data_IF_184503484333
#
_entry.id   IF_184503484333
#
_cell.length_a   1.000
_cell.length_b   1.000
_cell.length_c   1.000
_cell.angle_alpha   90.00
_cell.angle_beta   90.00
_cell.angle_gamma   90.00
#
_symmetry.space_group_name_H-M   'P 1'
#
loop_
_entity.id
_entity.type
_entity.pdbx_description
1 polymer ?
#
# COMPACT_ATOMS: atom_id res chain seq x y z
N UNK A 1 59.50 127.13 52.25
CA UNK A 1 58.62 125.79 51.79
C UNK A 1 59.42 125.28 50.65
N UNK A 2 60.80 124.29 51.02
CA UNK A 2 61.07 123.91 49.50
C UNK A 2 60.79 123.08 48.87
N UNK A 3 59.67 123.17 47.86
CA UNK A 3 59.82 122.01 47.08
C UNK A 3 60.14 121.41 46.66
N UNK A 4 60.20 119.83 46.85
CA UNK A 4 61.07 119.15 45.90
C UNK A 4 60.01 118.02 44.97
N UNK A 5 60.67 118.70 43.95
CA UNK A 5 60.45 118.65 42.57
C UNK A 5 61.29 116.93 42.13
N UNK A 6 60.67 115.69 42.73
CA UNK A 6 61.21 114.64 42.42
C UNK A 6 60.43 113.98 41.02
N UNK A 7 61.31 114.37 39.91
CA UNK A 7 61.60 113.69 38.46
C UNK A 7 61.66 112.36 38.31
N UNK A 8 60.83 111.66 38.38
CA UNK A 8 60.55 110.04 38.62
C UNK A 8 60.98 109.83 37.19
N UNK A 9 62.56 109.37 36.76
CA UNK A 9 62.55 109.01 35.45
C UNK A 9 62.19 107.62 35.44
N UNK A 10 60.84 107.64 34.76
CA UNK A 10 60.04 106.42 33.94
C UNK A 10 60.74 105.92 33.08
N UNK A 11 62.13 105.73 32.02
CA UNK A 11 62.87 105.15 30.97
C UNK A 11 62.90 104.22 31.37
N UNK A 12 63.34 103.60 32.99
CA UNK A 12 64.19 102.25 32.67
C UNK A 12 62.56 101.35 33.09
N UNK A 13 62.07 102.13 33.68
CA UNK A 13 60.05 101.26 33.97
C UNK A 13 59.54 100.86 32.14
N UNK A 14 59.86 101.74 31.47
CA UNK A 14 58.83 101.54 30.21
C UNK A 14 59.90 100.54 29.37
N UNK A 15 61.13 100.64 29.71
CA UNK A 15 62.20 99.60 28.36
C UNK A 15 61.65 97.99 29.35
N UNK A 16 62.00 97.94 30.73
CA UNK A 16 61.44 96.82 31.16
C UNK A 16 59.94 96.30 30.48
N UNK A 17 59.07 97.05 30.51
CA UNK A 17 57.27 96.81 30.09
C UNK A 17 57.26 96.63 28.84
N UNK A 18 58.07 97.64 27.96
CA UNK A 18 58.38 96.42 26.55
C UNK A 18 59.34 95.79 26.85
N UNK A 19 59.85 95.08 27.17
CA UNK A 19 60.52 93.41 27.35
C UNK A 19 59.70 93.07 27.88
N UNK A 20 58.78 93.15 28.61
CA UNK A 20 57.82 92.06 29.13
C UNK A 20 56.79 92.19 28.31
N UNK A 21 56.08 93.48 27.14
CA UNK A 21 55.28 92.72 26.36
C UNK A 21 55.69 92.07 25.78
N UNK A 22 56.86 92.06 24.79
CA UNK A 22 57.56 91.19 23.78
C UNK A 22 57.67 89.73 24.36
N UNK A 23 58.25 89.47 25.43
CA UNK A 23 58.02 88.45 26.26
C UNK A 23 56.38 87.64 26.22
N UNK A 24 55.62 88.77 26.19
CA UNK A 24 54.09 88.10 26.56
C UNK A 24 53.49 88.02 24.97
N UNK A 25 54.01 88.84 23.96
CA UNK A 25 53.82 88.41 22.88
C UNK A 25 54.55 87.18 21.88
N UNK A 26 55.61 87.21 22.33
CA UNK A 26 56.09 85.77 22.04
C UNK A 26 55.63 84.01 22.75
N UNK A 27 55.46 84.46 23.63
CA UNK A 27 54.60 83.43 24.34
C UNK A 27 53.12 83.11 23.55
N UNK A 28 52.68 84.15 23.64
CA UNK A 28 51.40 84.25 23.03
C UNK A 28 51.12 83.68 21.65
N UNK A 29 52.22 83.83 20.76
CA UNK A 29 52.49 83.53 19.88
C UNK A 29 53.04 81.59 19.23
N UNK A 30 53.85 81.62 20.55
CA UNK A 30 54.18 79.94 20.78
C UNK A 30 52.78 79.39 21.07
N UNK A 31 52.05 79.62 21.65
CA UNK A 31 50.94 79.73 21.83
C UNK A 31 49.74 79.07 21.23
N UNK A 32 49.28 80.25 20.19
CA UNK A 32 48.56 80.08 18.92
C UNK A 32 49.03 79.57 18.13
N UNK A 33 50.45 78.97 18.53
CA UNK A 33 51.38 78.15 17.28
C UNK A 33 51.11 76.71 17.76
N UNK A 34 51.17 76.63 18.98
CA UNK A 34 51.24 75.56 19.61
C UNK A 34 49.72 74.66 19.35
N UNK A 35 48.60 75.67 19.81
CA UNK A 35 47.29 75.42 19.54
C UNK A 35 46.85 75.32 18.24
N UNK A 36 47.09 75.50 17.14
CA UNK A 36 47.22 75.66 15.77
C UNK A 36 47.95 73.92 15.43
N UNK A 37 49.19 73.92 16.25
CA UNK A 37 49.57 72.68 15.48
C UNK A 37 48.60 71.32 16.52
N UNK A 38 48.30 71.69 17.36
CA UNK A 38 47.16 70.44 18.43
C UNK A 38 45.98 70.32 17.73
N UNK A 39 45.53 71.31 16.93
CA UNK A 39 43.87 71.62 16.22
C UNK A 39 44.35 70.56 14.63
N UNK A 40 45.49 70.86 14.18
CA UNK A 40 46.32 69.99 13.02
C UNK A 40 46.85 68.67 13.80
N UNK A 41 47.02 68.18 14.39
CA UNK A 41 47.29 67.07 15.09
C UNK A 41 46.72 66.60 14.85
N UNK A 42 45.13 66.88 15.95
CA UNK A 42 43.55 66.75 16.12
C UNK A 42 42.90 65.97 14.77
N UNK A 43 42.96 67.19 14.10
CA UNK A 43 42.12 66.97 12.49
C UNK A 43 43.15 65.76 11.61
N UNK A 44 44.61 65.46 11.58
CA UNK A 44 44.76 64.17 11.44
C UNK A 44 44.68 63.12 11.55
N UNK A 45 44.66 63.24 13.13
CA UNK A 45 44.50 61.94 13.95
C UNK A 45 42.90 61.72 13.98
N UNK A 46 42.11 62.36 13.35
CA UNK A 46 40.32 62.26 13.50
C UNK A 46 39.97 61.64 11.88
N UNK A 47 40.85 61.90 10.42
CA UNK A 47 40.95 61.49 9.35
C UNK A 47 41.72 60.25 9.73
N UNK A 48 42.82 59.98 10.08
CA UNK A 48 43.15 58.93 10.49
C UNK A 48 42.18 57.84 11.17
N UNK A 49 42.04 58.06 11.91
CA UNK A 49 40.66 56.97 12.55
C UNK A 49 39.03 56.73 11.70
N UNK A 50 39.35 58.16 11.05
CA UNK A 50 37.94 57.70 9.98
C UNK A 50 38.33 56.89 8.80
N UNK A 51 39.39 56.92 8.49
CA UNK A 51 40.00 55.84 7.28
C UNK A 51 40.18 54.60 8.28
N UNK A 52 40.86 54.34 9.50
CA UNK A 52 40.91 53.17 9.76
C UNK A 52 39.20 52.34 9.95
N UNK A 53 39.09 53.24 10.62
CA UNK A 53 37.17 52.68 10.72
C UNK A 53 36.35 52.02 9.65
N UNK A 54 36.31 52.95 8.51
CA UNK A 54 35.90 52.57 7.11
C UNK A 54 36.68 51.65 6.00
N UNK A 55 38.25 51.88 6.73
CA UNK A 55 38.56 50.02 6.43
C UNK A 55 37.79 49.02 6.89
N UNK A 56 38.11 49.20 8.13
CA UNK A 56 37.62 47.98 9.06
C UNK A 56 36.40 47.79 8.86
N UNK A 57 35.01 48.91 8.83
CA UNK A 57 34.10 48.07 7.74
C UNK A 57 33.87 47.64 6.74
N UNK A 58 34.85 47.98 5.45
CA UNK A 58 34.39 47.23 4.72
C UNK A 58 35.38 45.95 4.13
N UNK A 59 36.34 45.73 5.26
CA UNK A 59 36.90 44.45 5.27
C UNK A 59 36.11 43.49 6.06
N UNK A 60 35.55 43.73 6.96
CA UNK A 60 33.98 43.03 7.78
C UNK A 60 32.92 43.13 6.96
N UNK A 61 32.35 44.24 6.08
CA UNK A 61 31.94 43.45 5.30
C UNK A 61 31.88 42.46 4.06
N UNK A 62 33.09 42.70 3.56
CA UNK A 62 33.58 41.65 3.01
C UNK A 62 33.77 40.37 3.10
N UNK A 63 34.18 39.96 4.58
CA UNK A 63 34.41 39.19 5.36
C UNK A 63 32.95 38.15 5.20
N UNK A 64 31.93 39.12 5.82
CA UNK A 64 30.70 38.54 6.32
C UNK A 64 29.90 38.22 4.79
N UNK A 65 30.39 38.90 3.71
CA UNK A 65 29.73 38.71 2.19
C UNK A 65 29.74 36.85 2.03
N UNK A 66 31.24 37.56 1.97
CA UNK A 66 32.34 36.18 1.49
C UNK A 66 31.89 34.82 2.05
N UNK A 67 31.39 35.10 3.51
CA UNK A 67 31.16 33.68 4.26
C UNK A 67 29.62 33.31 4.44
N UNK A 68 28.96 34.33 3.40
CA UNK A 68 27.78 34.09 3.27
C UNK A 68 26.91 33.48 1.86
N UNK A 69 28.05 33.65 0.87
CA UNK A 69 28.18 33.33 -0.38
C UNK A 69 28.93 31.65 -0.12
N UNK A 70 30.06 31.31 0.89
CA UNK A 70 30.36 30.11 0.67
C UNK A 70 29.41 28.88 1.82
N UNK A 71 28.42 29.66 2.73
CA UNK A 71 27.62 29.22 3.20
C UNK A 71 26.40 28.76 2.12
N UNK A 72 26.26 29.49 0.83
CA UNK A 72 25.41 29.44 0.42
C UNK A 72 25.52 28.40 -0.79
N UNK A 73 26.66 28.39 -1.51
CA UNK A 73 27.20 27.20 -1.97
C UNK A 73 27.12 26.16 -1.51
N UNK A 74 27.54 26.06 -0.30
CA UNK A 74 28.05 24.22 0.33
C UNK A 74 26.41 24.07 0.18
N UNK A 75 25.48 24.81 0.59
CA UNK A 75 24.25 24.49 0.65
C UNK A 75 23.60 23.82 -1.05
N UNK A 76 24.17 24.53 -1.89
CA UNK A 76 23.63 24.52 -3.34
C UNK A 76 24.34 23.24 -3.75
N UNK A 77 25.49 23.03 -2.86
CA UNK A 77 26.25 21.53 -2.99
C UNK A 77 25.75 20.59 -2.50
N UNK A 78 25.22 20.65 -1.10
CA UNK A 78 24.45 19.25 -0.84
C UNK A 78 23.15 19.07 -1.65
N UNK A 79 22.12 20.19 -1.99
CA UNK A 79 21.40 19.88 -2.67
C UNK A 79 21.29 19.57 -3.96
N UNK A 80 22.49 19.30 -4.68
CA UNK A 80 23.00 18.71 -5.94
C UNK A 80 23.59 17.31 -5.83
N UNK A 81 24.13 17.35 -4.69
CA UNK A 81 24.35 15.77 -4.09
C UNK A 81 22.93 14.88 -3.78
N UNK A 82 22.19 15.43 -3.02
CA UNK A 82 20.80 14.85 -2.82
C UNK A 82 19.75 14.66 -4.41
N UNK A 83 19.91 15.78 -5.38
CA UNK A 83 19.03 15.57 -6.50
C UNK A 83 19.81 14.23 -7.33
N UNK A 84 21.03 14.20 -7.05
CA UNK A 84 21.25 13.13 -8.12
C UNK A 84 21.28 11.53 -7.25
N UNK A 85 21.92 11.65 -5.80
CA UNK A 85 21.02 10.46 -5.48
C UNK A 85 20.06 10.40 -5.68
N UNK A 86 18.84 10.69 -5.55
CA UNK A 86 17.29 10.88 -5.72
C UNK A 86 17.27 10.48 -7.36
N UNK A 87 17.78 10.87 -8.76
CA UNK A 87 17.66 10.65 -9.61
C UNK A 87 18.62 9.18 -9.50
N UNK A 88 19.44 9.27 -9.31
CA UNK A 88 19.94 7.57 -9.06
C UNK A 88 18.77 6.41 -8.92
N UNK A 89 18.01 6.78 -7.44
CA UNK A 89 17.27 5.93 -7.18
C UNK A 89 16.18 5.75 -7.77
N UNK A 90 15.56 6.92 -8.93
CA UNK A 90 14.37 6.91 -9.91
C UNK A 90 14.98 5.86 -10.71
N UNK A 91 16.28 5.98 -11.13
CA UNK A 91 16.56 5.23 -12.44
C UNK A 91 16.80 3.60 -11.83
N UNK A 92 16.80 3.24 -11.08
CA UNK A 92 17.18 1.83 -10.67
C UNK A 92 15.89 1.63 -10.06
N UNK A 93 14.38 2.24 -9.47
CA UNK A 93 12.98 1.82 -9.79
C UNK A 93 12.62 1.56 -10.96
N UNK A 94 13.11 2.40 -12.05
CA UNK A 94 12.54 2.65 -13.96
C UNK A 94 13.09 1.13 -13.90
N UNK A 95 14.58 0.74 -13.93
CA UNK A 95 14.54 -0.77 -14.09
C UNK A 95 13.86 -1.51 -13.75
N UNK A 96 13.67 -1.60 -12.03
CA UNK A 96 13.06 -2.89 -11.72
C UNK A 96 11.70 -2.82 -12.45
N UNK A 97 10.54 -1.70 -12.50
CA UNK A 97 9.37 -1.79 -12.69
C UNK A 97 9.56 -2.33 -14.27
N UNK A 98 10.34 -1.87 -15.37
CA UNK A 98 10.68 -2.20 -16.61
C UNK A 98 10.83 -3.89 -16.88
N UNK A 99 12.03 -4.64 -15.57
CA UNK A 99 12.11 -5.98 -15.41
C UNK A 99 10.80 -6.65 -15.28
N UNK A 100 9.88 -5.94 -13.86
CA UNK A 100 8.65 -7.16 -13.22
C UNK A 100 7.68 -6.66 -14.16
N UNK A 101 7.51 -5.67 -15.57
CA UNK A 101 6.65 -5.57 -16.06
C UNK A 101 6.98 -6.70 -17.27
N UNK A 102 7.93 -6.47 -17.73
CA UNK A 102 8.55 -7.97 -18.84
C UNK A 102 8.05 -9.39 -18.04
N UNK A 103 8.63 -9.25 -16.96
CA UNK A 103 8.48 -10.77 -16.22
C UNK A 103 6.66 -11.07 -16.19
N UNK A 104 6.01 -10.20 -15.81
CA UNK A 104 4.38 -10.55 -16.07
C UNK A 104 3.95 -10.16 -17.41
N UNK A 105 4.36 -9.68 -18.59
CA UNK A 105 4.31 -9.96 -19.61
C UNK A 105 4.13 -11.17 -20.27
N UNK A 106 5.34 -11.56 -20.34
CA UNK A 106 5.56 -13.12 -20.60
C UNK A 106 5.05 -13.61 -19.80
N UNK A 107 4.42 -14.30 -18.54
CA UNK A 107 4.18 -15.09 -17.82
C UNK A 107 2.56 -14.83 -18.29
N UNK A 108 2.30 -13.82 -18.76
CA UNK A 108 0.59 -13.98 -19.59
C UNK A 108 0.72 -14.67 -20.93
N UNK A 109 1.82 -13.91 -21.35
CA UNK A 109 1.95 -14.48 -22.87
C UNK A 109 1.93 -16.30 -22.44
N UNK A 110 2.52 -16.51 -21.55
CA UNK A 110 2.75 -18.26 -21.40
C UNK A 110 1.32 -18.73 -20.83
N UNK A 111 0.76 -18.19 -20.30
CA UNK A 111 -0.79 -18.44 -19.25
C UNK A 111 -1.78 -18.30 -20.75
N UNK A 112 -1.50 -17.39 -21.75
CA UNK A 112 -2.70 -17.25 -22.95
C UNK A 112 -2.37 -18.35 -23.68
N UNK A 113 -1.06 -18.30 -24.52
CA UNK A 113 -0.89 -19.49 -25.00
C UNK A 113 -0.94 -20.71 -24.39
N UNK A 114 -0.66 -21.25 -23.23
CA UNK A 114 -1.18 -22.56 -22.61
C UNK A 114 -2.53 -22.61 -22.75
N UNK A 115 -3.96 -22.03 -22.86
CA UNK A 115 -5.03 -21.96 -22.64
C UNK A 115 -5.93 -21.72 -23.83
N UNK A 116 -4.93 -21.29 -24.81
CA UNK A 116 -5.37 -21.54 -26.22
C UNK A 116 -4.61 -22.74 -26.87
N UNK A 117 -3.58 -23.31 -26.62
CA UNK A 117 -3.32 -24.87 -26.69
C UNK A 117 -4.58 -25.47 -26.43
N UNK A 118 -4.76 -25.88 -25.13
CA UNK A 118 -5.56 -26.65 -24.60
C UNK A 118 -6.98 -26.92 -25.27
N UNK A 119 -7.76 -25.17 -25.61
CA UNK A 119 -8.71 -24.96 -26.32
C UNK A 119 -8.97 -25.39 -27.97
N UNK A 120 -7.82 -25.61 -28.47
CA UNK A 120 -7.37 -26.20 -29.23
C UNK A 120 -7.58 -27.66 -29.39
N UNK A 121 -6.88 -28.24 -28.59
CA UNK A 121 -6.60 -29.57 -28.16
C UNK A 121 -8.21 -30.33 -27.64
N UNK A 122 -9.03 -29.23 -26.77
CA UNK A 122 -10.24 -29.99 -26.19
C UNK A 122 -11.51 -29.93 -27.33
N UNK A 123 -11.08 -28.80 -28.35
CA UNK A 123 -12.23 -28.62 -29.35
C UNK A 123 -11.97 -30.28 -30.48
N UNK A 124 -10.65 -30.10 -31.05
CA UNK A 124 -10.23 -31.95 -31.42
C UNK A 124 -10.65 -32.63 -31.12
N UNK A 125 -10.34 -33.35 -29.83
CA UNK A 125 -11.18 -34.32 -28.33
C UNK A 125 -12.90 -34.10 -28.60
N UNK A 126 -13.46 -33.16 -28.84
CA UNK A 126 -14.47 -32.73 -28.86
C UNK A 126 -15.01 -33.41 -30.44
N UNK A 127 -14.80 -32.94 -31.36
CA UNK A 127 -14.94 -33.23 -32.55
C UNK A 127 -14.09 -34.76 -33.03
N UNK A 128 -13.38 -35.28 -32.83
CA UNK A 128 -12.65 -36.82 -32.60
C UNK A 128 -13.94 -37.79 -32.81
N UNK A 129 -15.07 -38.12 -32.18
CA UNK A 129 -15.94 -39.25 -32.22
C UNK A 129 -16.89 -39.04 -33.43
N UNK A 130 -16.91 -38.10 -33.28
CA UNK A 130 -17.96 -37.56 -35.00
C UNK A 130 -17.28 -37.60 -35.83
N UNK A 131 -16.23 -37.37 -36.36
CA UNK A 131 -15.31 -37.32 -37.29
C UNK A 131 -14.90 -39.20 -37.54
N UNK A 132 -14.48 -39.49 -36.55
CA UNK A 132 -14.50 -41.46 -36.20
C UNK A 132 -15.94 -42.15 -37.25
N UNK A 133 -16.66 -41.74 -36.05
CA UNK A 133 -18.32 -41.93 -37.00
C UNK A 133 -18.33 -41.71 -38.20
N UNK A 134 -18.64 -40.78 -38.73
CA UNK A 134 -18.65 -40.26 -39.95
C UNK A 134 -17.64 -41.13 -41.07
N UNK A 135 -16.82 -41.56 -40.62
CA UNK A 135 -15.67 -42.23 -41.28
C UNK A 135 -15.74 -43.57 -40.96
N UNK A 136 -15.57 -44.33 -40.00
CA UNK A 136 -15.68 -45.44 -39.81
C UNK A 136 -16.83 -46.21 -39.87
N UNK A 137 -18.09 -45.75 -39.17
CA UNK A 137 -19.09 -46.32 -38.74
C UNK A 137 -20.35 -46.68 -39.88
N UNK A 138 -20.58 -44.76 -40.36
CA UNK A 138 -21.26 -45.27 -42.03
C UNK A 138 -20.90 -45.64 -42.89
N UNK A 139 -19.68 -45.78 -43.18
CA UNK A 139 -19.01 -46.67 -43.99
C UNK A 139 -19.10 -48.07 -44.10
N UNK A 140 -19.14 -48.89 -43.04
CA UNK A 140 -18.99 -49.91 -42.54
C UNK A 140 -20.97 -50.69 -42.65
N UNK A 141 -21.68 -49.77 -41.94
CA UNK A 141 -23.28 -49.88 -42.03
C UNK A 141 -23.85 -49.60 -43.02
N UNK A 142 -23.14 -48.91 -44.32
CA UNK A 142 -23.26 -48.79 -45.83
C UNK A 142 -23.12 -50.21 -46.49
N UNK A 143 -21.64 -50.17 -46.00
CA UNK A 143 -21.53 -51.47 -46.60
C UNK A 143 -22.35 -52.96 -45.80
N UNK A 144 -22.53 -53.39 -45.01
CA UNK A 144 -23.24 -54.42 -44.19
C UNK A 144 -24.99 -54.11 -44.47
N UNK A 145 -25.43 -52.82 -44.97
CA UNK A 145 -26.81 -52.84 -45.28
C UNK A 145 -26.73 -53.26 -46.94
N UNK A 146 -25.72 -53.18 -47.75
CA UNK A 146 -25.78 -53.48 -49.26
C UNK A 146 -26.02 -54.62 -49.45
N UNK A 147 -25.00 -55.39 -48.25
CA UNK A 147 -25.12 -57.12 -48.13
C UNK A 147 -26.22 -57.68 -47.47
N UNK A 148 -26.81 -57.09 -46.69
CA UNK A 148 -28.66 -57.78 -46.20
C UNK A 148 -29.36 -57.74 -46.67
N UNK A 149 -30.02 -56.78 -47.99
CA UNK A 149 -30.43 -56.41 -49.07
C UNK A 149 -30.21 -57.00 -50.75
N UNK A 150 -29.39 -57.52 -50.53
CA UNK A 150 -29.07 -58.38 -51.98
C UNK A 150 -28.98 -60.01 -51.91
N UNK A 151 -29.25 -60.08 -50.37
CA UNK A 151 -29.62 -61.83 -50.36
C UNK A 151 -30.96 -62.37 -49.83
N UNK A 152 -32.09 -62.27 -51.21
CA UNK A 152 -33.15 -63.15 -50.81
C UNK A 152 -33.18 -64.29 -52.17
N UNK A 153 -32.96 -65.22 -51.96
CA UNK A 153 -33.40 -66.48 -53.09
C UNK A 153 -34.13 -66.17 -53.39
N UNK A 154 -34.67 -65.99 -54.98
CA UNK A 154 -36.21 -65.80 -56.06
C UNK A 154 -36.50 -67.48 -56.29
N UNK A 155 -36.63 -68.10 -55.01
CA UNK A 155 -36.93 -69.23 -55.69
C UNK A 155 -37.84 -69.95 -54.45
N UNK A 156 -38.84 -69.15 -54.63
CA UNK A 156 -40.34 -69.76 -53.98
C UNK A 156 -40.85 -68.40 -53.29
N UNK A 157 -41.77 -68.61 -53.75
CA UNK A 157 -42.67 -67.46 -53.52
C UNK A 157 -43.29 -67.59 -51.82
N UNK A 158 -43.40 -68.38 -51.43
CA UNK A 158 -43.79 -68.44 -49.87
C UNK A 158 -42.48 -68.40 -48.97
N UNK A 159 -40.91 -68.23 -49.56
CA UNK A 159 -40.04 -67.93 -49.27
C UNK A 159 -39.89 -66.72 -48.99
N UNK A 160 -40.44 -65.75 -50.12
CA UNK A 160 -40.88 -64.11 -50.53
C UNK A 160 -41.65 -63.31 -48.77
N UNK A 161 -42.32 -64.03 -48.92
CA UNK A 161 -43.92 -63.54 -47.90
C UNK A 161 -43.24 -64.02 -46.55
N UNK A 162 -42.02 -64.70 -46.12
CA UNK A 162 -41.72 -65.04 -44.64
C UNK A 162 -40.35 -64.44 -44.77
N UNK A 163 -39.50 -64.11 -45.92
CA UNK A 163 -38.49 -62.77 -45.88
C UNK A 163 -39.08 -61.83 -45.56
N UNK A 164 -40.12 -61.30 -46.55
CA UNK A 164 -40.73 -59.85 -45.92
C UNK A 164 -41.01 -59.74 -44.50
N UNK A 165 -41.81 -60.71 -44.02
CA UNK A 165 -42.02 -60.81 -42.55
C UNK A 165 -40.50 -60.58 -41.83
N UNK A 166 -39.66 -61.24 -42.11
CA UNK A 166 -38.64 -61.11 -41.24
C UNK A 166 -37.90 -59.66 -41.73
N UNK A 167 -37.49 -59.10 -42.87
CA UNK A 167 -36.96 -57.60 -42.77
C UNK A 167 -38.52 -56.74 -42.09
N UNK A 168 -39.42 -56.85 -42.39
CA UNK A 168 -40.18 -55.75 -41.62
C UNK A 168 -40.19 -56.23 -40.48
N UNK A 169 -39.64 -57.50 -39.69
CA UNK A 169 -39.73 -57.37 -38.25
C UNK A 169 -38.31 -56.92 -37.72
N UNK A 170 -37.33 -57.33 -38.97
CA UNK A 170 -36.31 -56.47 -38.29
C UNK A 170 -36.06 -54.78 -38.43
N UNK A 171 -37.20 -54.24 -39.24
CA UNK A 171 -37.06 -52.75 -39.42
C UNK A 171 -37.93 -52.25 -38.30
N UNK A 172 -38.65 -53.17 -37.99
CA UNK A 172 -39.64 -52.44 -36.78
C UNK A 172 -38.75 -52.75 -35.46
N UNK A 173 -37.61 -53.52 -35.21
CA UNK A 173 -37.22 -53.97 -34.15
C UNK A 173 -35.85 -52.81 -34.07
N UNK A 174 -35.29 -52.46 -35.31
CA UNK A 174 -34.50 -51.59 -35.42
C UNK A 174 -35.41 -50.04 -34.70
N UNK A 175 -36.22 -49.61 -35.23
CA UNK A 175 -37.32 -48.41 -35.22
C UNK A 175 -37.25 -48.54 -33.67
N UNK A 176 -37.84 -49.51 -33.29
CA UNK A 176 -38.27 -49.70 -31.75
C UNK A 176 -37.03 -49.10 -30.96
N UNK A 177 -35.86 -49.66 -31.38
CA UNK A 177 -34.30 -49.41 -30.65
C UNK A 177 -34.02 -47.94 -31.05
N UNK A 178 -34.34 -47.48 -31.90
CA UNK A 178 -33.99 -46.04 -32.33
C UNK A 178 -35.11 -45.15 -31.40
N UNK A 179 -36.36 -45.16 -31.26
CA UNK A 179 -37.41 -44.36 -30.20
C UNK A 179 -36.67 -44.83 -28.84
N UNK A 180 -36.49 -46.15 -28.23
CA UNK A 180 -35.61 -46.16 -27.04
C UNK A 180 -34.60 -45.23 -26.91
N UNK A 181 -33.66 -45.17 -28.13
CA UNK A 181 -32.55 -44.47 -27.60
C UNK A 181 -32.99 -42.99 -27.82
N UNK A 182 -33.90 -42.53 -28.64
CA UNK A 182 -33.92 -41.36 -28.82
C UNK A 182 -34.87 -40.48 -27.48
N UNK A 183 -35.36 -41.53 -26.61
CA UNK A 183 -36.28 -41.43 -25.34
C UNK A 183 -35.06 -41.25 -24.40
N UNK A 184 -34.23 -41.98 -24.16
CA UNK A 184 -33.33 -42.27 -23.43
C UNK A 184 -32.15 -40.90 -23.72
N UNK A 185 -32.02 -40.15 -24.58
CA UNK A 185 -31.11 -39.01 -24.99
C UNK A 185 -32.41 -37.78 -24.53
N UNK A 186 -33.27 -37.72 -24.82
CA UNK A 186 -33.96 -36.24 -24.20
C UNK A 186 -34.14 -36.56 -22.99
N UNK A 187 -34.13 -37.69 -22.07
CA UNK A 187 -34.84 -38.07 -20.91
C UNK A 187 -33.19 -37.60 -19.74
N UNK A 188 -31.88 -37.72 -20.61
CA UNK A 188 -31.03 -37.67 -20.33
C UNK A 188 -30.46 -36.00 -20.50
N UNK A 189 -30.76 -35.07 -21.40
CA UNK A 189 -30.67 -33.68 -21.84
C UNK A 189 -31.66 -32.91 -20.81
N UNK A 190 -32.89 -33.87 -20.36
CA UNK A 190 -33.74 -32.87 -19.48
C UNK A 190 -32.91 -32.91 -18.06
N UNK A 191 -32.33 -34.15 -18.01
CA UNK A 191 -31.94 -34.06 -16.33
C UNK A 191 -30.51 -33.20 -16.93
N UNK A 192 -29.35 -32.60 -17.77
CA UNK A 192 -28.47 -32.45 -17.55
C UNK A 192 -28.93 -30.53 -17.59
N UNK A 193 -30.35 -30.34 -18.40
CA UNK A 193 -30.98 -28.84 -18.45
C UNK A 193 -31.26 -28.63 -16.55
N UNK A 194 -31.84 -29.65 -16.06
CA UNK A 194 -31.96 -29.14 -14.78
C UNK A 194 -30.77 -28.97 -13.41
N UNK A 195 -29.39 -30.25 -14.21
CA UNK A 195 -28.48 -29.74 -13.63
C UNK A 195 -27.80 -28.11 -13.45
N UNK A 196 -28.07 -27.89 -14.89
CA UNK A 196 -27.30 -27.01 -15.35
C UNK A 196 -28.31 -25.39 -14.90
N UNK A 197 -29.38 -25.73 -14.61
CA UNK A 197 -30.40 -24.59 -14.12
C UNK A 197 -29.92 -24.14 -12.26
N UNK A 198 -29.95 -25.16 -11.90
CA UNK A 198 -29.17 -25.65 -10.20
C UNK A 198 -27.99 -24.91 -10.45
N UNK A 199 -27.19 -25.13 -11.73
CA UNK A 199 -25.30 -24.65 -11.22
C UNK A 199 -25.32 -22.98 -11.58
N UNK A 200 -26.10 -22.64 -12.79
CA UNK A 200 -26.26 -21.12 -13.16
C UNK A 200 -27.13 -20.77 -12.14
N UNK A 201 -26.14 -19.95 -11.18
CA UNK A 201 -27.18 -19.01 -10.31
C UNK A 201 -28.20 -18.04 -11.12
N UNK A 202 -29.12 -18.60 -11.31
CA UNK A 202 -30.02 -18.00 -11.94
C UNK A 202 -30.66 -16.70 -10.91
N UNK A 203 -29.91 -15.43 -11.11
CA UNK A 203 -30.11 -14.17 -10.69
C UNK A 203 -31.81 -14.02 -10.67
N UNK A 204 -31.95 -13.50 -9.14
CA UNK A 204 -33.55 -12.43 -9.42
C UNK A 204 -34.38 -13.24 -8.35
N UNK A 205 -33.82 -14.17 -7.01
CA UNK A 205 -34.84 -13.23 -5.68
C UNK A 205 -33.74 -13.44 -4.75
N UNK A 206 -33.81 -12.09 -4.17
CA UNK A 206 -33.74 -11.80 -2.61
C UNK A 206 -33.99 -12.34 -2.33
N UNK A 207 -34.07 -13.64 -2.01
CA UNK A 207 -34.15 -13.69 -0.32
C UNK A 207 -33.60 -13.50 0.33
N UNK A 208 -33.97 -12.53 1.28
CA UNK A 208 -33.04 -11.97 2.27
C UNK A 208 -32.56 -12.55 3.23
N UNK A 209 -31.73 -13.71 3.03
CA UNK A 209 -31.14 -14.60 3.94
C UNK A 209 -30.00 -13.66 4.47
N UNK A 210 -30.59 -13.71 5.84
CA UNK A 210 -29.74 -12.71 7.50
C UNK A 210 -28.40 -13.25 7.00
N UNK A 211 -27.71 -12.29 6.35
CA UNK A 211 -26.12 -12.60 6.32
C UNK A 211 -25.56 -11.99 7.95
N UNK A 212 -25.67 -12.65 8.77
CA UNK A 212 -24.77 -12.60 10.25
C UNK A 212 -23.23 -12.63 9.96
N UNK A 213 -23.06 -11.70 10.38
CA UNK A 213 -21.23 -11.28 10.96
C UNK A 213 -20.67 -11.60 11.84
N UNK A 214 -19.70 -12.82 11.82
CA UNK A 214 -19.15 -13.26 13.34
C UNK A 214 -18.59 -11.37 14.29
N UNK A 215 -19.04 -11.70 15.31
CA UNK A 215 -17.89 -10.48 16.02
C UNK A 215 -17.68 -11.34 17.15
N UNK A 216 -15.99 -11.14 17.75
CA UNK A 216 -15.69 -10.67 18.83
C UNK A 216 -15.64 -10.27 20.15
N UNK A 217 -16.13 -10.47 20.76
CA UNK A 217 -16.16 -9.56 22.56
C UNK A 217 -15.49 -10.18 23.40
N UNK A 218 -13.95 -9.17 23.78
CA UNK A 218 -13.53 -9.82 24.70
C UNK A 218 -13.46 -8.81 25.96
N UNK A 219 -13.74 -9.28 27.38
CA UNK A 219 -13.85 -8.50 28.87
C UNK A 219 -12.77 -8.34 29.48
N UNK A 220 -12.21 -7.54 29.80
CA UNK A 220 -10.89 -7.92 30.57
C UNK A 220 -11.29 -7.25 31.77
N UNK A 221 -10.63 -7.65 32.94
CA UNK A 221 -10.74 -7.01 34.73
C UNK A 221 -9.28 -7.33 34.98
N UNK A 222 -8.69 -6.03 34.96
CA UNK A 222 -7.38 -6.05 35.34
C UNK A 222 -6.76 -5.31 36.79
N UNK A 223 -8.19 -4.84 37.44
CA UNK A 223 -8.04 -4.23 38.36
C UNK A 223 -9.01 -4.52 39.93
N UNK A 224 -8.28 -4.81 41.11
CA UNK A 224 -9.16 -4.82 42.44
C UNK A 224 -10.43 -3.62 42.46
N UNK A 225 -10.46 -3.14 41.64
CA UNK A 225 -11.88 -2.11 41.41
C UNK A 225 -12.62 -2.40 40.31
N UNK A 226 -12.69 -3.65 39.71
CA UNK A 226 -14.03 -4.15 39.41
C UNK A 226 -14.02 -3.22 37.74
N UNK A 227 -12.85 -2.60 37.27
CA UNK A 227 -13.04 -1.70 36.04
C UNK A 227 -13.18 -3.13 34.93
N UNK A 228 -13.79 -3.04 34.16
CA UNK A 228 -14.28 -3.95 32.80
C UNK A 228 -13.36 -3.40 31.94
N UNK A 229 -12.40 -3.79 31.20
CA UNK A 229 -12.23 -3.25 29.53
C UNK A 229 -12.65 -4.02 28.64
N UNK A 230 -13.33 -3.40 27.63
CA UNK A 230 -13.84 -4.23 26.32
C UNK A 230 -13.75 -4.16 25.65
N UNK A 231 -12.97 -5.15 24.57
CA UNK A 231 -12.43 -5.22 23.52
C UNK A 231 -13.58 -5.70 22.09
N UNK A 232 -13.19 -4.96 21.10
CA UNK A 232 -14.32 -5.35 20.27
C UNK A 232 -13.79 -5.91 18.81
N UNK A 233 -13.33 -7.26 18.13
CA UNK A 233 -12.81 -7.36 17.17
C UNK A 233 -13.69 -7.87 16.44
N UNK A 234 -13.45 -7.48 15.11
CA UNK A 234 -14.72 -7.35 13.61
C UNK A 234 -13.26 -7.63 12.67
N UNK A 235 -13.66 -8.78 11.97
CA UNK A 235 -13.46 -8.84 10.73
C UNK A 235 -12.68 -8.02 9.69
N UNK A 236 -11.33 -7.89 9.72
CA UNK A 236 -11.24 -6.42 8.56
C UNK A 236 -10.92 -6.65 7.21
N UNK A 237 -11.24 -7.64 6.79
CA UNK A 237 -10.60 -8.79 5.45
C UNK A 237 -11.99 -8.51 4.62
N UNK A 238 -12.95 -8.83 5.71
CA UNK A 238 -14.65 -9.17 4.83
C UNK A 238 -15.35 -7.35 4.23
N UNK A 239 -15.07 -6.53 5.72
CA UNK A 239 -15.55 -5.32 5.84
C UNK A 239 -14.83 -4.17 5.69
N UNK A 240 -15.96 -3.01 4.82
CA UNK A 240 -15.20 -1.74 4.49
C UNK A 240 -15.29 -1.05 5.64
N UNK A 241 -14.40 -0.61 5.89
CA UNK A 241 -14.43 0.83 7.23
C UNK A 241 -15.35 1.28 7.70
N UNK A 242 -16.37 1.81 6.78
CA UNK A 242 -17.60 2.39 7.67
C UNK A 242 -18.42 1.26 8.07
N UNK A 243 -18.67 0.11 7.40
CA UNK A 243 -19.06 -1.13 8.15
C UNK A 243 -18.78 -1.25 9.26
N UNK A 244 -17.33 -1.37 9.14
CA UNK A 244 -17.26 -1.22 10.75
C UNK A 244 -17.26 -0.70 11.60
N UNK A 245 -17.47 0.79 11.97
CA UNK A 245 -17.46 1.73 12.58
C UNK A 245 -18.77 1.98 12.62
N UNK A 246 -19.94 1.25 11.84
CA UNK A 246 -21.13 0.91 11.83
C UNK A 246 -21.54 0.23 13.22
N UNK A 247 -20.65 -1.09 13.18
CA UNK A 247 -20.77 -2.68 14.09
C UNK A 247 -20.46 -2.02 15.08
N UNK A 248 -19.16 -1.39 15.32
CA UNK A 248 -18.92 -0.94 16.66
C UNK A 248 -19.44 -0.23 17.54
N UNK A 249 -20.27 0.46 16.64
CA UNK A 249 -21.13 1.62 17.25
C UNK A 249 -22.54 1.02 18.09
N UNK A 250 -22.79 -0.11 17.68
CA UNK A 250 -24.47 -0.51 17.61
C UNK A 250 -23.80 -1.03 18.89
N UNK A 251 -23.01 -2.11 18.60
CA UNK A 251 -22.83 -3.29 19.67
C UNK A 251 -22.11 -2.32 20.93
N UNK A 252 -21.21 -1.00 21.12
CA UNK A 252 -21.18 -0.28 22.12
C UNK A 252 -22.67 -0.14 22.45
N UNK A 253 -23.37 0.48 21.96
CA UNK A 253 -24.81 0.59 22.72
C UNK A 253 -25.82 -0.42 23.37
N UNK A 254 -25.74 -1.75 22.62
CA UNK A 254 -26.27 -2.85 23.45
C UNK A 254 -25.21 -3.83 24.25
N UNK A 255 -23.76 -3.21 24.83
CA UNK A 255 -22.99 -3.51 25.48
C UNK A 255 -23.35 -3.78 27.02
N UNK A 256 -24.01 -2.70 27.64
CA UNK A 256 -24.14 -2.78 29.01
C UNK A 256 -25.60 -4.01 29.16
N UNK A 257 -26.37 -4.55 27.85
CA UNK A 257 -26.96 -5.53 27.89
C UNK A 257 -26.57 -6.48 27.98
N UNK A 258 -25.24 -6.93 27.21
CA UNK A 258 -24.63 -8.76 27.63
C UNK A 258 -24.51 -8.78 28.82
N UNK A 259 -25.53 -9.85 29.49
CA UNK A 259 -25.21 -10.99 30.34
C UNK A 259 -24.74 -12.02 30.14
N UNK A 260 -23.20 -11.79 30.37
CA UNK A 260 -22.42 -13.35 30.29
C UNK A 260 -23.10 -14.77 30.71
N UNK A 261 -23.33 -15.76 29.87
CA UNK A 261 -23.43 -16.58 30.74
C UNK A 261 -22.37 -17.59 31.25
N UNK A 262 -21.78 -17.88 32.29
CA UNK A 262 -20.90 -19.46 32.80
C UNK A 262 -21.18 -20.50 32.11
N UNK A 263 -20.94 -20.86 31.08
CA UNK A 263 -20.92 -22.10 30.19
C UNK A 263 -20.24 -23.54 31.07
N UNK A 264 -20.83 -24.79 31.11
CA UNK A 264 -20.51 -24.88 32.11
C UNK A 264 -19.36 -26.38 31.65
N UNK A 265 -19.58 -26.62 30.01
CA UNK A 265 -18.62 -27.04 29.17
C UNK A 265 -18.08 -26.82 28.03
N UNK A 266 -17.03 -26.74 27.33
CA UNK A 266 -16.45 -26.24 26.29
C UNK A 266 -17.11 -26.64 24.99
N UNK A 267 -17.31 -26.25 24.24
CA UNK A 267 -17.82 -27.08 22.56
C UNK A 267 -16.48 -27.65 22.00
N UNK A 268 -17.01 -28.89 22.00
CA UNK A 268 -16.50 -30.00 21.06
C UNK A 268 -15.45 -29.15 20.11
N UNK A 269 -16.17 -28.72 19.17
CA UNK A 269 -15.37 -27.73 18.11
C UNK A 269 -14.18 -27.02 18.33
N UNK A 270 -14.41 -26.38 19.19
CA UNK A 270 -13.40 -24.98 19.33
C UNK A 270 -12.39 -26.00 19.85
N UNK A 271 -12.40 -26.72 21.27
CA UNK A 271 -11.53 -27.50 21.51
C UNK A 271 -10.50 -28.41 20.15
N UNK A 272 -11.27 -28.87 19.45
CA UNK A 272 -10.68 -28.98 17.87
C UNK A 272 -10.11 -28.07 17.47
N UNK A 273 -10.45 -27.31 16.97
CA UNK A 273 -9.50 -26.41 16.40
C UNK A 273 -8.65 -25.32 17.36
N UNK A 274 -9.00 -25.22 18.43
CA UNK A 274 -7.34 -24.83 19.54
C UNK A 274 -6.84 -25.92 19.38
N UNK A 275 -7.27 -27.09 19.13
CA UNK A 275 -5.69 -28.38 19.17
C UNK A 275 -4.98 -28.14 17.88
N UNK A 276 -5.55 -27.92 16.55
CA UNK A 276 -4.96 -27.92 15.42
C UNK A 276 -4.01 -26.16 15.57
N UNK A 277 -4.31 -25.96 16.12
CA UNK A 277 -3.75 -24.64 15.95
C UNK A 277 -2.64 -24.45 17.16
N UNK A 278 -2.63 -25.64 18.12
CA UNK A 278 -1.37 -25.35 19.33
C UNK A 278 -0.90 -26.76 18.72
N UNK A 279 -1.34 -27.76 17.74
CA UNK A 279 -0.04 -27.99 16.89
C UNK A 279 0.29 -27.45 16.00
N UNK A 280 -0.07 -26.91 15.52
CA UNK A 280 0.17 -26.00 14.31
C UNK A 280 1.64 -25.29 14.93
N UNK A 281 1.62 -24.38 15.99
CA UNK A 281 2.63 -23.50 16.71
C UNK A 281 4.11 -24.25 16.74
N UNK A 282 4.98 -23.50 16.31
CA UNK A 282 6.75 -23.68 15.98
C UNK A 282 7.11 -23.25 18.43
N UNK A 283 6.33 -23.44 18.58
CA UNK A 283 6.11 -22.87 20.20
C UNK A 283 6.84 -24.46 20.69
N UNK A 284 7.93 -24.45 22.04
CA UNK A 284 8.35 -25.55 22.97
C UNK A 284 6.81 -26.35 23.57
N UNK A 285 7.47 -27.61 22.85
CA UNK A 285 6.30 -28.91 23.64
C UNK A 285 5.70 -28.80 24.98
N UNK A 286 6.65 -27.87 26.12
CA UNK A 286 6.07 -27.17 27.42
C UNK A 286 5.31 -26.25 27.16
N UNK A 287 4.93 -25.51 26.22
CA UNK A 287 4.12 -24.09 26.13
C UNK A 287 3.57 -24.87 25.47
N UNK A 288 3.14 -25.93 24.80
CA UNK A 288 1.77 -26.31 24.14
C UNK A 288 1.32 -27.19 25.19
N UNK A 289 1.81 -28.25 26.15
CA UNK A 289 1.29 -28.50 27.23
C UNK A 289 0.39 -27.44 28.12
N UNK A 290 1.00 -26.75 28.71
CA UNK A 290 0.55 -25.38 29.47
C UNK A 290 -0.68 -24.71 28.79
N UNK A 291 -0.65 -24.58 27.63
CA UNK A 291 -1.37 -23.51 27.04
C UNK A 291 -2.75 -24.99 26.95
N UNK A 292 -2.67 -26.06 26.83
CA UNK A 292 -4.02 -26.76 26.56
C UNK A 292 -4.24 -27.37 28.15
N UNK A 293 -3.53 -27.03 28.84
CA UNK A 293 -4.12 -26.91 30.78
C UNK A 293 -4.57 -25.78 31.20
N UNK A 294 -4.41 -24.87 30.56
CA UNK A 294 -4.80 -23.41 30.28
C UNK A 294 -6.11 -23.39 30.14
N UNK A 295 -6.47 -23.72 28.47
CA UNK A 295 -7.88 -23.82 27.83
C UNK A 295 -8.70 -25.25 28.85
N UNK A 296 -8.10 -25.96 29.25
CA UNK A 296 -8.87 -27.03 29.76
C UNK A 296 -9.53 -25.88 30.99
N UNK A 297 -8.72 -25.24 31.77
CA UNK A 297 -8.86 -25.08 33.18
C UNK A 297 -10.00 -23.75 33.29
N UNK A 298 -9.93 -23.25 31.87
CA UNK A 298 -10.54 -21.68 31.88
C UNK A 298 -11.66 -21.62 30.79
N UNK A 299 -13.46 -22.30 31.56
CA UNK A 299 -14.48 -22.26 30.59
C UNK A 299 -14.64 -20.67 29.85
N UNK A 300 -14.97 -20.90 28.28
CA UNK A 300 -15.32 -19.66 27.65
C UNK A 300 -16.90 -19.11 28.14
N UNK A 301 -17.06 -18.13 28.58
CA UNK A 301 -18.63 -17.82 28.69
C UNK A 301 -19.20 -17.04 27.05
N UNK A 302 -20.30 -17.20 27.09
CA UNK A 302 -21.02 -17.23 26.07
C UNK A 302 -22.15 -16.47 25.86
N UNK A 303 -22.57 -15.69 24.98
CA UNK A 303 -23.83 -14.74 25.25
C UNK A 303 -24.97 -15.83 25.02
N UNK A 304 -26.36 -16.53 25.27
CA UNK A 304 -26.62 -17.68 24.47
C UNK A 304 -27.92 -16.46 23.86
N UNK A 305 -28.27 -17.06 22.74
CA UNK A 305 -29.29 -16.38 21.63
C UNK A 305 -30.63 -15.56 22.73
N UNK A 306 -30.96 -14.68 21.98
CA UNK A 306 -32.22 -14.26 22.07
C UNK A 306 -32.86 -14.39 20.31
#
# INVERSE_FOLDING_TARGET
MARIDCLLDTKPMAHEMNSISNHIKGTTAAVVAMQTAVVLAEQKAADQVCSNVNKGFYTMMRSQISQKIASLQSQVDSYLMQLNAQRKQLLAIRTRMERDYNMICNRYMRLFNGLNQNLRQRVFELDKPTIDFAVREVERVSNRTKYLTATVPVAQVESLADSQKILASNIKNRGAKVIASMSAFLSASLQQKKLTDKVLLTHNHAQTESLAIPVLISECNFDKFDTKNLDIFICESLLSAPAQSAVRNTLNQQLESLQWEKQTQNDKEIKSEFSKLIAASTAPDRVKELAQKLFANNPFQTIKNQ
#
